data_IF_628691992991
#
_entry.id   IF_628691992991
#
_cell.length_a   1.000
_cell.length_b   1.000
_cell.length_c   1.000
_cell.angle_alpha   90.00
_cell.angle_beta   90.00
_cell.angle_gamma   90.00
#
_symmetry.space_group_name_H-M   'P 1'
#
loop_
_entity.id
_entity.type
_entity.pdbx_description
1 polymer ?
#
# COMPACT_ATOMS: atom_id res chain seq x y z
N UNK A 1 -3.52 4.81 -20.53
CA UNK A 1 -2.89 5.09 -19.30
C UNK A 1 -1.60 5.97 -19.96
N UNK A 2 -1.39 7.32 -18.86
CA UNK A 2 -0.06 7.66 -19.16
C UNK A 2 0.74 7.34 -18.40
N UNK A 3 2.02 6.59 -18.49
CA UNK A 3 2.99 6.27 -17.75
C UNK A 3 4.22 7.42 -17.46
N UNK A 4 4.51 6.91 -16.60
CA UNK A 4 6.37 7.33 -16.02
C UNK A 4 7.33 6.07 -16.09
N UNK A 5 8.32 7.03 -16.33
CA UNK A 5 9.36 6.12 -16.23
C UNK A 5 9.75 5.81 -14.23
N UNK A 6 10.32 4.53 -14.25
CA UNK A 6 10.62 3.99 -13.05
C UNK A 6 11.95 3.05 -13.05
N UNK A 7 12.84 3.53 -11.63
CA UNK A 7 13.67 2.61 -11.79
C UNK A 7 13.86 0.95 -11.65
N UNK A 8 14.57 0.17 -11.88
CA UNK A 8 14.53 -1.36 -11.83
C UNK A 8 14.19 -1.71 -10.34
N UNK A 9 13.87 -2.43 -10.04
CA UNK A 9 13.13 -2.97 -8.72
C UNK A 9 11.88 -1.80 -8.01
N UNK A 10 11.34 -1.14 -8.30
CA UNK A 10 10.04 -0.65 -8.23
C UNK A 10 9.04 -1.39 -7.86
N UNK A 11 8.41 -1.59 -6.51
CA UNK A 11 7.75 -1.94 -6.22
C UNK A 11 6.09 -0.93 -6.00
N UNK A 12 4.97 -1.53 -5.78
CA UNK A 12 3.85 -1.13 -5.53
C UNK A 12 3.00 -1.48 -4.36
N UNK A 13 2.51 -1.11 -3.17
CA UNK A 13 1.85 -1.41 -2.04
C UNK A 13 0.44 -0.91 -2.01
N UNK A 14 -0.62 -1.39 -2.48
CA UNK A 14 -1.81 -0.85 -2.84
C UNK A 14 -3.01 -2.20 -2.62
N UNK A 15 -4.09 -1.61 -2.22
CA UNK A 15 -5.40 -2.55 -2.19
C UNK A 15 -6.37 -2.34 -2.92
N UNK A 16 -7.61 -2.84 -3.02
CA UNK A 16 -8.40 -2.51 -4.01
C UNK A 16 -9.92 -2.23 -3.29
N UNK A 17 -9.25 -1.95 -2.33
CA UNK A 17 -10.28 -0.77 -1.09
C UNK A 17 -11.90 -1.53 -0.85
N UNK A 18 -12.31 -0.97 0.10
CA UNK A 18 -14.03 -1.17 0.54
C UNK A 18 -14.45 -2.47 0.63
N UNK A 19 -13.18 -3.44 1.63
CA UNK A 19 -12.86 -2.88 2.82
C UNK A 19 -14.40 -3.37 3.22
N UNK A 20 -14.46 -2.17 4.05
CA UNK A 20 -15.77 -1.67 5.03
C UNK A 20 -14.89 -1.79 6.67
N UNK A 21 -13.68 -2.33 6.39
CA UNK A 21 -13.60 -2.06 8.00
C UNK A 21 -12.90 -0.77 8.45
N UNK A 22 -12.74 -0.12 7.38
CA UNK A 22 -12.40 1.64 7.70
C UNK A 22 -11.09 1.77 8.13
N UNK A 23 -10.23 0.76 8.37
CA UNK A 23 -8.47 1.37 8.74
C UNK A 23 -8.37 2.72 8.67
N UNK A 24 -6.98 2.66 9.32
CA UNK A 24 -5.86 3.71 9.75
C UNK A 24 -5.18 3.77 8.02
N UNK A 25 -4.69 4.51 7.27
CA UNK A 25 -4.13 4.18 6.00
C UNK A 25 -2.71 2.97 6.01
N UNK A 26 -2.49 2.07 6.31
CA UNK A 26 -1.22 1.13 6.45
C UNK A 26 -0.75 0.94 5.71
N UNK A 27 -1.35 0.85 4.17
CA UNK A 27 -0.52 0.69 2.94
C UNK A 27 0.40 2.07 2.59
N UNK A 28 0.07 3.24 2.72
CA UNK A 28 0.52 4.64 2.89
C UNK A 28 1.73 4.56 3.78
N UNK A 29 1.18 4.17 4.65
CA UNK A 29 2.44 3.51 6.05
C UNK A 29 3.61 2.81 5.51
N UNK A 30 3.49 2.13 5.27
CA UNK A 30 4.22 0.94 4.49
C UNK A 30 5.02 1.52 3.26
N UNK A 31 4.19 2.18 2.25
CA UNK A 31 4.86 2.60 1.49
C UNK A 31 6.87 3.92 1.53
N UNK A 32 5.99 4.82 3.01
CA UNK A 32 7.21 5.41 3.41
C UNK A 32 8.29 4.67 4.07
N UNK A 33 7.77 3.57 5.38
CA UNK A 33 8.61 2.46 5.54
C UNK A 33 9.67 1.99 4.35
N UNK A 34 8.82 1.20 3.40
CA UNK A 34 9.81 0.52 2.62
C UNK A 34 10.29 1.09 1.26
N UNK A 35 10.42 2.50 1.31
CA UNK A 35 10.81 3.51 0.75
C UNK A 35 12.15 4.16 1.35
N UNK A 36 11.75 4.13 3.14
CA UNK A 36 13.11 4.72 3.84
C UNK A 36 13.97 3.46 3.74
N UNK A 37 13.53 2.34 3.44
CA UNK A 37 15.02 1.51 3.53
C UNK A 37 15.84 1.36 1.89
N UNK A 38 15.36 2.16 1.03
CA UNK A 38 15.93 2.15 0.16
C UNK A 38 15.08 1.53 -1.12
N UNK A 39 13.93 0.74 -0.72
CA UNK A 39 13.12 0.39 -1.91
C UNK A 39 12.72 0.95 -2.81
N UNK A 40 12.93 1.69 -3.87
CA UNK A 40 11.91 2.68 -4.65
C UNK A 40 10.99 2.30 -4.71
N UNK A 41 9.44 3.06 -4.37
CA UNK A 41 8.08 2.80 -4.46
C UNK A 41 7.34 3.80 -5.04
N UNK A 42 6.71 3.59 -6.64
CA UNK A 42 5.75 4.24 -7.19
C UNK A 42 3.76 4.02 -6.62
N UNK A 43 3.69 4.61 -5.77
CA UNK A 43 2.53 4.19 -4.76
C UNK A 43 1.01 4.67 -5.57
N UNK A 44 0.49 3.43 -6.27
CA UNK A 44 -0.66 4.21 -6.89
C UNK A 44 -2.06 3.99 -6.10
N UNK A 45 -2.81 5.46 -6.26
CA UNK A 45 -3.24 5.78 -5.14
C UNK A 45 -4.73 6.60 -5.66
N UNK A 46 -5.82 6.56 -4.70
CA UNK A 46 -6.78 7.41 -5.39
C UNK A 46 -7.51 8.17 -3.92
N UNK A 47 -7.89 9.19 -3.85
CA UNK A 47 -9.01 9.81 -2.86
C UNK A 47 -9.99 8.79 -2.50
N UNK A 48 -10.73 8.44 -1.31
CA UNK A 48 -11.96 7.79 -0.94
C UNK A 48 -12.51 7.70 -1.70
N UNK A 49 -13.03 6.81 -2.05
CA UNK A 49 -14.63 6.09 -2.83
C UNK A 49 -15.82 5.52 -1.85
N UNK A 50 -15.02 4.86 -0.75
CA UNK A 50 -16.12 4.59 -0.19
C UNK A 50 -15.48 4.25 1.52
N UNK A 51 -14.11 5.19 1.66
CA UNK A 51 -13.97 5.32 3.44
C UNK A 51 -13.90 6.62 3.52
N UNK A 52 -13.59 6.91 4.95
CA UNK A 52 -13.41 7.98 5.33
C UNK A 52 -12.16 9.15 5.11
N UNK A 53 -11.50 8.30 4.95
CA UNK A 53 -10.00 8.71 4.21
C UNK A 53 -9.31 7.92 2.91
N UNK A 54 -9.04 8.53 2.39
CA UNK A 54 -7.96 7.46 0.99
C UNK A 54 -6.50 8.48 1.30
N UNK A 55 -5.86 7.64 0.64
CA UNK A 55 -3.88 7.82 0.57
C UNK A 55 -3.60 9.27 0.03
N UNK A 56 -4.75 9.87 -0.46
CA UNK A 56 -3.91 11.02 -0.85
C UNK A 56 -4.47 12.12 -0.28
N UNK A 57 -5.65 11.85 0.35
CA UNK A 57 -6.52 12.95 1.45
C UNK A 57 -5.76 12.96 2.63
N UNK A 58 -5.15 11.77 3.07
CA UNK A 58 -4.27 11.80 4.17
C UNK A 58 -3.24 11.96 3.80
N UNK A 59 -2.54 11.96 2.66
CA UNK A 59 -1.22 12.77 2.63
C UNK A 59 -1.11 14.17 2.47
N UNK A 60 -2.71 14.63 1.72
CA UNK A 60 -2.75 16.26 1.67
C UNK A 60 -3.08 16.89 3.16
N UNK A 61 -3.46 16.30 4.16
CA UNK A 61 -3.39 16.36 5.67
C UNK A 61 -1.97 16.39 6.09
N UNK A 62 -0.93 15.25 5.57
CA UNK A 62 0.24 15.63 5.91
C UNK A 62 1.27 17.10 5.95
N UNK A 63 0.67 17.68 4.64
CA UNK A 63 1.47 19.01 4.25
C UNK A 63 1.89 18.59 2.73
N UNK A 64 1.47 17.68 2.74
CA UNK A 64 1.90 16.73 0.49
C UNK A 64 0.90 17.65 -0.09
N UNK A 65 1.75 18.87 -0.85
CA UNK A 65 0.98 19.06 -2.38
C UNK A 65 0.89 18.20 -3.63
N UNK A 66 -0.45 17.63 -3.35
CA UNK A 66 -0.95 16.79 -4.46
C UNK A 66 -0.79 16.99 -5.60
N UNK A 67 -1.09 18.30 -6.01
CA UNK A 67 -1.21 18.55 -7.30
C UNK A 67 0.55 18.15 -8.02
N UNK A 68 1.57 19.29 -7.00
CA UNK A 68 3.06 19.44 -7.14
C UNK A 68 3.57 18.15 -7.27
N UNK A 69 3.38 16.98 -5.84
CA UNK A 69 3.77 15.60 -6.37
C UNK A 69 3.16 14.63 -7.37
N UNK A 70 2.48 14.88 -8.00
CA UNK A 70 1.78 14.64 -9.24
C UNK A 70 3.04 14.95 -10.41
N UNK A 71 2.99 16.39 -10.15
CA UNK A 71 3.69 16.49 -11.29
C UNK A 71 4.71 16.37 -11.43
N UNK A 72 5.79 15.88 -10.10
CA UNK A 72 7.12 15.68 -10.19
C UNK A 72 7.37 14.27 -9.96
N UNK A 73 6.71 13.78 -9.84
CA UNK A 73 6.21 11.94 -9.81
C UNK A 73 7.40 11.11 -9.86
N UNK A 74 7.92 11.07 -11.55
CA UNK A 74 9.01 10.60 -12.12
C UNK A 74 10.41 11.21 -11.06
N UNK A 75 10.78 12.56 -10.66
CA UNK A 75 11.43 12.80 -10.91
C UNK A 75 11.67 12.60 -8.92
N UNK A 76 10.45 12.62 -7.90
CA UNK A 76 10.76 12.29 -6.75
C UNK A 76 11.00 10.69 -6.62
N UNK A 77 10.54 9.79 -7.32
CA UNK A 77 10.76 8.42 -7.42
C UNK A 77 12.34 8.46 -7.45
N UNK A 78 12.91 9.09 -8.61
CA UNK A 78 13.83 8.66 -9.18
C UNK A 78 15.20 9.45 -7.90
N UNK A 79 14.52 10.41 -7.27
CA UNK A 79 16.00 11.28 -6.39
C UNK A 79 15.34 10.82 -4.57
N UNK A 80 14.07 10.28 -4.71
CA UNK A 80 14.29 10.42 -2.94
C UNK A 80 13.04 8.60 -3.07
N UNK A 81 13.63 7.60 -4.12
CA UNK A 81 13.08 6.48 -4.09
C UNK A 81 11.05 6.22 -3.65
N UNK A 82 10.31 7.34 -3.47
CA UNK A 82 9.06 7.31 -3.35
C UNK A 82 8.23 8.14 -4.79
N UNK A 83 7.07 8.18 -5.32
CA UNK A 83 6.14 8.74 -5.75
C UNK A 83 4.95 8.48 -5.20
N UNK A 84 4.07 9.11 -5.50
CA UNK A 84 2.51 8.93 -5.67
C UNK A 84 2.11 9.36 -7.30
N UNK A 85 1.36 7.92 -7.52
CA UNK A 85 0.03 8.23 -8.77
C UNK A 85 -1.14 8.67 -8.60
N UNK A 86 -1.25 9.61 -9.05
CA UNK A 86 -2.87 10.03 -8.72
C UNK A 86 -3.50 8.80 -10.00
N UNK A 87 -4.51 8.20 -9.71
CA UNK A 87 -5.08 7.43 -10.58
C UNK A 87 -6.40 8.50 -11.41
N UNK A 88 -6.91 9.27 -11.34
CA UNK A 88 -7.31 10.13 -12.20
C UNK A 88 -6.20 11.44 -13.29
N UNK A 89 -5.23 11.11 -12.79
CA UNK A 89 -4.13 11.84 -13.93
C UNK A 89 -3.54 10.94 -14.82
N UNK A 90 -3.65 9.38 -14.20
CA UNK A 90 -2.54 8.60 -15.14
C UNK A 90 -3.83 7.67 -16.11
N UNK A 91 -4.95 7.62 -15.69
CA UNK A 91 -6.39 6.87 -16.25
C UNK A 91 -7.48 7.80 -16.54
N UNK A 92 -6.88 9.07 -17.78
CA UNK A 92 -8.36 9.85 -18.41
C UNK A 92 -9.20 9.29 -18.45
N UNK A 93 -9.24 8.18 -18.99
CA UNK A 93 -10.61 7.24 -19.71
C UNK A 93 -11.80 7.06 -18.80
N UNK A 94 -11.23 6.99 -17.48
CA UNK A 94 -12.13 6.96 -16.20
C UNK A 94 -12.48 7.29 -16.12
N UNK A 95 -12.46 8.92 -16.64
CA UNK A 95 -13.50 10.25 -16.62
C UNK A 95 -14.64 10.14 -17.02
N UNK A 96 -14.57 9.13 -17.82
CA UNK A 96 -15.94 8.73 -18.66
C UNK A 96 -17.13 7.74 -17.97
N UNK A 97 -15.70 7.12 -17.44
CA UNK A 97 -16.71 5.56 -16.93
C UNK A 97 -16.59 5.83 -15.58
N UNK A 98 -16.63 7.08 -14.71
CA UNK A 98 -17.23 7.25 -13.16
C UNK A 98 -18.24 7.89 -13.07
N UNK A 99 -19.15 8.38 -13.76
CA UNK A 99 -20.12 8.41 -13.71
C UNK A 99 -21.37 7.33 -13.83
N UNK A 100 -20.98 6.98 -14.55
CA UNK A 100 -21.51 5.54 -14.68
C UNK A 100 -21.55 4.21 -12.92
N UNK A 101 -20.21 4.39 -12.53
CA UNK A 101 -20.28 3.76 -11.82
C UNK A 101 -21.08 4.43 -10.31
N UNK A 102 -20.92 5.82 -10.31
CA UNK A 102 -21.46 6.35 -9.14
C UNK A 102 -22.96 5.93 -9.26
N UNK A 103 -23.71 6.12 -10.50
CA UNK A 103 -24.63 5.78 -10.77
C UNK A 103 -25.10 4.37 -10.42
N UNK A 104 -24.17 3.38 -10.86
CA UNK A 104 -24.37 1.98 -9.74
C UNK A 104 -24.60 1.79 -8.48
N UNK A 105 -23.57 2.30 -7.92
CA UNK A 105 -23.55 2.44 -6.36
C UNK A 105 -23.37 1.13 -5.62
N UNK A 106 -22.49 0.08 -6.73
CA UNK A 106 -22.19 -1.17 -6.40
C UNK A 106 -20.87 -1.38 -6.65
N UNK A 107 -19.59 -2.24 -6.08
CA UNK A 107 -19.08 -2.83 -6.79
C UNK A 107 -19.13 -3.41 -8.29
N UNK A 108 -17.86 -3.03 -9.11
CA UNK A 108 -17.92 -3.69 -10.65
C UNK A 108 -16.08 -4.31 -10.22
N UNK A 109 -16.26 -4.83 -11.31
CA UNK A 109 -14.95 -5.35 -11.87
C UNK A 109 -13.81 -3.93 -11.73
N UNK A 110 -14.40 -2.74 -11.68
CA UNK A 110 -13.02 -1.96 -12.23
C UNK A 110 -13.24 -1.59 -10.90
N UNK A 111 -13.25 -2.23 -9.57
CA UNK A 111 -12.76 -1.78 -8.08
C UNK A 111 -11.75 -2.61 -8.12
N UNK A 112 -11.66 -3.82 -8.81
CA UNK A 112 -10.40 -5.03 -8.84
C UNK A 112 -9.17 -4.06 -9.52
N UNK A 113 -9.58 -3.38 -10.93
CA UNK A 113 -8.47 -3.00 -11.57
C UNK A 113 -7.51 -1.99 -11.19
N UNK A 114 -7.76 -1.26 -10.43
CA UNK A 114 -7.00 -0.66 -9.59
C UNK A 114 -5.15 -1.05 -10.00
N UNK A 115 -4.92 -1.75 -8.91
CA UNK A 115 -3.65 -2.47 -8.59
C UNK A 115 -3.20 -2.88 -9.82
N UNK A 116 -3.76 -3.30 -10.96
CA UNK A 116 -3.46 -3.93 -12.20
C UNK A 116 -2.86 -2.98 -12.99
N UNK A 117 -3.71 -1.20 -13.04
CA UNK A 117 -3.00 -0.87 -13.85
C UNK A 117 -1.82 0.25 -13.29
N UNK A 118 -0.73 0.22 -12.80
CA UNK A 118 -0.41 0.87 -11.60
C UNK A 118 1.14 1.90 -13.11
N UNK A 119 0.74 2.98 -13.02
CA UNK A 119 1.51 4.03 -14.17
C UNK A 119 2.70 3.97 -14.62
N UNK A 120 3.17 3.19 -13.22
CA UNK A 120 4.73 3.08 -13.32
C UNK A 120 5.43 1.77 -13.91
N UNK A 121 4.63 0.78 -14.23
CA UNK A 121 4.68 -0.43 -14.99
C UNK A 121 5.51 -1.35 -14.07
N UNK A 122 5.13 -1.28 -12.50
CA UNK A 122 5.88 -2.08 -11.69
C UNK A 122 5.78 -3.51 -11.95
N UNK A 123 6.49 -4.33 -11.61
CA UNK A 123 6.74 -5.85 -12.15
C UNK A 123 6.91 -6.45 -10.83
N UNK A 124 6.61 -6.07 -9.49
CA UNK A 124 6.89 -6.26 -8.01
C UNK A 124 5.83 -5.37 -7.24
N UNK A 125 4.85 -6.00 -6.86
CA UNK A 125 3.53 -5.83 -6.46
C UNK A 125 3.20 -6.65 -5.14
N UNK A 126 2.47 -5.97 -3.59
CA UNK A 126 1.79 -6.30 -2.59
C UNK A 126 0.77 -5.95 -2.20
N UNK A 127 -0.38 -6.52 -2.99
CA UNK A 127 -1.39 -6.45 -3.15
C UNK A 127 -3.04 -6.74 -2.65
N UNK A 128 -3.50 -6.24 -1.67
CA UNK A 128 -4.77 -6.35 -1.53
C UNK A 128 -6.30 -6.11 -1.74
N UNK A 129 -7.07 -7.42 -1.55
CA UNK A 129 -8.38 -7.94 -1.91
C UNK A 129 -8.91 -8.47 -0.98
N UNK A 130 -10.01 -7.20 -1.05
CA UNK A 130 -11.13 -7.44 -0.20
C UNK A 130 -12.03 -9.02 0.22
N UNK A 131 -11.49 -10.13 -0.39
CA UNK A 131 -12.26 -11.06 -0.73
C UNK A 131 -11.20 -11.88 -1.42
N UNK A 132 -10.86 -13.33 -0.10
CA UNK A 132 -10.06 -13.98 0.15
C UNK A 132 -10.54 -15.19 -1.13
N UNK A 133 -11.38 -15.31 -1.42
CA UNK A 133 -11.73 -15.78 -2.24
C UNK A 133 -11.41 -15.93 -4.13
N UNK A 134 -11.21 -14.30 -4.42
CA UNK A 134 -10.64 -13.65 -5.56
C UNK A 134 -9.32 -13.68 -5.14
N UNK A 135 -8.28 -14.04 -4.23
CA UNK A 135 -6.82 -13.55 -4.28
C UNK A 135 -6.38 -14.80 -5.77
N UNK A 136 -6.58 -15.80 -5.94
CA UNK A 136 -6.29 -17.10 -7.17
C UNK A 136 -5.96 -16.79 -8.11
N UNK A 137 -7.60 -16.23 -8.32
CA UNK A 137 -8.05 -15.46 -9.51
C UNK A 137 -7.30 -14.53 -10.16
N UNK A 138 -7.53 -13.35 -9.28
CA UNK A 138 -6.20 -12.18 -8.97
C UNK A 138 -4.61 -12.53 -9.99
N UNK A 139 -4.31 -13.41 -9.00
CA UNK A 139 -3.00 -14.05 -9.18
C UNK A 139 -2.59 -14.47 -10.35
N UNK A 140 -3.51 -15.08 -10.99
CA UNK A 140 -3.63 -15.45 -12.37
C UNK A 140 -3.57 -14.42 -13.69
N UNK A 141 -4.34 -13.44 -12.83
CA UNK A 141 -4.53 -12.25 -13.75
C UNK A 141 -3.22 -11.78 -13.80
N UNK A 142 -2.60 -11.33 -12.89
CA UNK A 142 -1.33 -10.72 -12.60
C UNK A 142 0.27 -11.69 -13.34
N UNK A 143 -0.29 -12.89 -13.68
CA UNK A 143 1.22 -13.72 -14.29
C UNK A 143 0.60 -13.45 -15.33
N UNK A 144 -0.74 -13.61 -16.16
CA UNK A 144 -0.98 -12.93 -17.27
C UNK A 144 -0.58 -11.61 -17.89
N UNK A 145 -0.29 -11.03 -17.05
CA UNK A 145 0.68 -8.87 -17.18
C UNK A 145 1.69 -9.39 -16.98
N UNK A 146 2.34 -10.69 -17.03
CA UNK A 146 4.14 -10.77 -17.19
C UNK A 146 4.44 -9.83 -15.52
N UNK A 147 3.90 -10.04 -14.22
CA UNK A 147 4.55 -9.84 -12.90
C UNK A 147 5.53 -10.17 -12.59
N UNK A 148 6.73 -9.58 -12.32
CA UNK A 148 7.66 -10.93 -12.07
C UNK A 148 8.09 -11.44 -10.86
N UNK A 149 6.98 -10.53 -9.70
CA UNK A 149 7.05 -11.31 -8.59
C UNK A 149 5.57 -10.38 -7.40
N UNK A 150 4.76 -11.21 -6.94
CA UNK A 150 3.48 -10.41 -6.39
C UNK A 150 3.06 -11.57 -5.22
N UNK A 151 2.54 -10.50 -4.23
CA UNK A 151 1.62 -11.03 -2.97
C UNK A 151 0.77 -10.74 -3.28
N UNK A 152 -0.61 -11.00 -3.71
CA UNK A 152 -2.00 -10.85 -3.65
C UNK A 152 -2.03 -11.61 -1.89
N UNK A 153 -2.91 -10.61 -0.91
CA UNK A 153 -3.13 -10.83 0.51
C UNK A 153 -4.77 -10.60 0.72
N UNK A 154 -5.40 -10.88 1.70
CA UNK A 154 -6.69 -10.73 2.13
C UNK A 154 -6.98 -11.60 3.65
N UNK A 155 -6.72 -10.53 4.66
CA UNK A 155 -7.00 -11.32 5.53
C UNK A 155 -8.66 -12.17 5.77
N UNK A 156 -8.48 -13.05 6.42
CA UNK A 156 -9.58 -13.66 6.13
C UNK A 156 -11.48 -13.15 6.54
N UNK A 157 -11.45 -12.44 7.37
CA UNK A 157 -12.27 -11.54 7.38
C UNK A 157 -12.59 -10.81 6.30
N UNK A 158 -12.10 -10.19 5.39
CA UNK A 158 -12.07 -9.45 4.14
C UNK A 158 -11.55 -8.37 4.08
N UNK A 159 -10.47 -8.15 4.90
CA UNK A 159 -9.51 -6.93 4.97
C UNK A 159 -8.80 -6.78 3.56
N UNK A 160 -8.24 -5.79 2.78
CA UNK A 160 -7.50 -6.19 1.67
C UNK A 160 -6.15 -5.16 2.24
N UNK A 161 -4.96 -6.44 3.74
CA UNK A 161 -4.13 -6.20 3.99
C UNK A 161 -4.11 -7.59 4.73
N UNK A 162 -2.65 -7.81 4.68
CA UNK A 162 -2.56 -8.77 5.70
C UNK A 162 -2.70 -8.18 7.14
N UNK A 163 -4.02 -8.86 7.48
CA UNK A 163 -4.40 -8.64 9.27
C UNK A 163 -3.90 -8.42 10.39
N UNK A 164 -4.17 -8.06 10.78
CA UNK A 164 -3.41 -8.00 12.48
C UNK A 164 -3.81 -8.57 13.44
N UNK A 165 -5.36 -9.09 13.09
CA UNK A 165 -6.49 -9.64 14.00
C UNK A 165 -6.56 -10.91 13.91
N UNK A 166 -5.92 -11.75 12.75
CA UNK A 166 -5.46 -13.39 12.71
C UNK A 166 -5.10 -13.60 11.32
N UNK A 167 -5.20 -14.55 10.65
CA UNK A 167 -4.52 -15.26 9.45
C UNK A 167 -5.35 -14.08 8.45
N UNK A 168 -3.99 -14.31 7.42
CA UNK A 168 -4.37 -13.63 6.25
C UNK A 168 -4.35 -15.03 5.01
N UNK A 169 -4.81 -14.73 3.69
CA UNK A 169 -4.81 -15.92 2.81
C UNK A 169 -3.71 -14.99 1.97
N UNK A 170 -2.82 -15.24 1.08
CA UNK A 170 -1.54 -14.83 0.40
C UNK A 170 -1.44 -16.10 -0.74
N UNK A 171 -1.69 -15.29 -2.04
CA UNK A 171 -1.40 -16.05 -3.12
C UNK A 171 0.30 -15.66 -4.09
N UNK A 172 0.80 -16.62 -3.88
CA UNK A 172 2.40 -15.38 -4.60
C UNK A 172 2.27 -16.05 -6.00
N UNK A 173 3.21 -15.24 -6.50
CA UNK A 173 3.33 -15.02 -8.28
C UNK A 173 4.45 -14.74 -8.81
N UNK A 174 5.51 -15.61 -9.30
CA UNK A 174 6.66 -15.58 -9.78
C UNK A 174 7.80 -15.59 -8.72
N UNK A 175 8.86 -14.77 -8.71
CA UNK A 175 10.34 -15.05 -8.34
C UNK A 175 10.12 -14.99 -6.41
N UNK A 176 8.91 -14.25 -5.73
CA UNK A 176 8.88 -14.66 -4.42
C UNK A 176 8.01 -15.09 -3.68
N UNK A 177 8.10 -15.53 -2.84
CA UNK A 177 7.18 -16.82 -1.98
C UNK A 177 7.04 -16.19 -0.16
N UNK A 178 5.59 -16.72 0.19
CA UNK A 178 5.53 -16.73 1.12
C UNK A 178 4.62 -17.90 1.89
N UNK A 179 4.33 -18.50 2.45
CA UNK A 179 3.11 -19.49 3.08
C UNK A 179 1.89 -18.78 2.66
N UNK A 180 0.88 -19.86 1.81
CA UNK A 180 -0.60 -19.25 1.54
C UNK A 180 -1.44 -19.21 2.61
N UNK A 181 -0.87 -19.08 3.75
CA UNK A 181 -1.63 -18.59 5.04
C UNK A 181 -0.72 -17.70 6.27
N UNK A 182 -0.55 -16.65 5.82
CA UNK A 182 0.21 -15.48 7.19
C UNK A 182 -0.56 -15.37 8.60
N UNK A 183 -0.11 -15.42 9.42
CA UNK A 183 -0.85 -14.23 10.97
C UNK A 183 0.81 -13.67 11.26
N UNK A 184 -0.13 -12.64 12.62
CA UNK A 184 0.82 -11.68 13.00
C UNK A 184 1.90 -12.11 13.80
N UNK A 185 2.22 -13.87 14.03
CA UNK A 185 3.17 -14.12 15.03
C UNK A 185 4.44 -15.03 13.97
N UNK A 186 3.91 -15.39 12.51
CA UNK A 186 4.92 -15.35 11.68
C UNK A 186 5.77 -13.99 11.32
N UNK A 187 5.39 -13.29 11.89
CA UNK A 187 6.24 -12.14 11.64
C UNK A 187 6.62 -11.97 13.19
N UNK A 188 6.71 -11.91 14.13
CA UNK A 188 6.94 -12.27 15.55
C UNK A 188 6.17 -11.19 16.36
N UNK A 189 5.03 -10.61 15.60
CA UNK A 189 3.74 -9.75 15.92
C UNK A 189 2.75 -10.05 16.71
N UNK A 190 2.37 -9.30 17.79
CA UNK A 190 1.12 -9.43 18.62
C UNK A 190 -0.10 -9.38 17.59
N UNK A 191 -0.99 -10.40 18.21
CA UNK A 191 -2.34 -9.88 16.98
C UNK A 191 -3.12 -8.50 18.27
N UNK A 192 -3.63 -7.84 17.00
CA UNK A 192 -4.71 -6.73 17.43
C UNK A 192 -6.34 -6.79 16.91
N UNK A 193 -7.55 -6.42 17.55
CA UNK A 193 -8.35 -6.82 16.78
C UNK A 193 -8.48 -5.64 15.70
N UNK A 194 -9.46 -5.34 14.21
CA UNK A 194 -9.43 -4.42 13.67
C UNK A 194 -9.68 -3.27 13.88
N UNK A 195 -10.61 -3.35 14.71
CA UNK A 195 -11.08 -1.92 15.64
C UNK A 195 -9.96 -1.01 16.55
N UNK A 196 -8.77 -1.68 16.57
CA UNK A 196 -7.83 -0.98 17.18
C UNK A 196 -6.59 -0.19 16.34
N UNK A 197 -6.97 -0.24 15.08
CA UNK A 197 -6.43 0.23 14.27
C UNK A 197 -7.52 1.14 12.90
N UNK A 198 -8.92 1.43 13.88
CA UNK A 198 -9.61 1.86 13.02
C UNK A 198 -9.75 3.10 12.53
N UNK A 199 -9.82 4.13 11.22
CA UNK A 199 -9.69 4.76 10.93
C UNK A 199 -10.59 5.23 10.89
N UNK A 200 -10.34 7.18 11.07
CA UNK A 200 -11.45 8.22 10.81
C UNK A 200 -11.53 9.32 9.94
N UNK A 201 -11.78 10.37 9.71
CA UNK A 201 -11.50 11.79 9.02
C UNK A 201 -10.34 11.89 8.80
N UNK A 202 -9.52 12.56 7.06
CA UNK A 202 -8.55 12.56 7.04
C UNK A 202 -7.21 13.38 8.02
N UNK A 203 -8.00 14.19 8.66
CA UNK A 203 -7.19 14.54 9.86
C UNK A 203 -6.65 13.72 10.78
N UNK A 204 -8.08 12.92 11.43
CA UNK A 204 -7.52 11.55 12.58
C UNK A 204 -6.63 10.81 11.93
N UNK A 205 -6.37 10.48 10.64
CA UNK A 205 -5.41 9.41 9.90
C UNK A 205 -4.33 10.07 10.10
N UNK A 206 -4.32 11.25 9.44
CA UNK A 206 -2.72 11.92 9.36
C UNK A 206 -2.31 12.22 10.83
N UNK A 207 -2.79 12.27 11.56
CA UNK A 207 -2.23 12.04 13.05
C UNK A 207 -1.88 11.12 13.83
N UNK A 208 -2.32 9.66 13.07
CA UNK A 208 -2.36 8.58 13.76
C UNK A 208 -0.79 8.08 12.74
N UNK A 209 -1.42 8.46 11.39
CA UNK A 209 0.34 8.29 10.84
C UNK A 209 1.57 9.07 11.05
N UNK A 210 1.57 10.65 11.74
CA UNK A 210 2.41 11.39 12.31
C UNK A 210 3.07 10.40 13.64
N UNK A 211 1.86 10.27 14.04
CA UNK A 211 2.77 9.38 15.50
C UNK A 211 3.66 8.01 15.41
N UNK A 212 2.73 7.25 14.37
CA UNK A 212 3.85 6.29 14.19
C UNK A 212 4.96 6.68 13.45
N UNK A 213 4.86 7.41 12.80
CA UNK A 213 6.67 8.08 12.09
C UNK A 213 7.15 8.50 13.41
N UNK A 214 6.72 9.46 14.12
CA UNK A 214 7.16 9.72 15.10
C UNK A 214 7.52 8.68 16.45
N UNK A 215 7.82 7.33 16.21
CA UNK A 215 8.07 6.05 17.03
C UNK A 215 7.01 5.72 18.25
N UNK A 216 5.30 6.34 17.59
CA UNK A 216 4.51 5.34 18.59
C UNK A 216 4.33 3.87 18.10
N UNK A 217 4.14 3.42 19.81
CA UNK A 217 4.24 1.59 19.81
C UNK A 217 2.39 1.72 20.00
N UNK A 218 2.17 0.17 18.79
CA UNK A 218 0.61 -0.53 19.27
C UNK A 218 0.43 -0.86 18.45
N UNK A 219 -0.84 -1.47 18.18
CA UNK A 219 -1.59 -1.82 17.00
C UNK A 219 -1.38 -1.64 15.67
N UNK A 220 -1.55 -0.46 15.51
CA UNK A 220 -0.81 0.17 14.12
C UNK A 220 0.42 0.29 13.76
N UNK A 221 1.24 0.20 14.66
CA UNK A 221 2.58 0.17 14.29
C UNK A 221 2.65 -1.21 13.46
N UNK A 222 2.35 -2.51 14.64
CA UNK A 222 2.33 -3.96 14.21
C UNK A 222 1.60 -4.19 13.03
N UNK A 223 0.62 -3.54 12.84
CA UNK A 223 0.05 -3.54 11.36
C UNK A 223 0.47 -3.17 10.23
N UNK A 224 1.23 -2.00 10.76
CA UNK A 224 2.36 -1.70 9.31
C UNK A 224 3.78 -2.58 9.27
N UNK A 225 4.14 -2.77 10.15
CA UNK A 225 5.31 -3.69 9.87
C UNK A 225 4.66 -5.27 9.79
N UNK A 226 3.98 -5.91 9.98
CA UNK A 226 3.28 -6.54 9.02
C UNK A 226 3.60 -6.96 7.53
N UNK A 227 2.75 -5.90 7.21
CA UNK A 227 2.58 -5.36 5.77
C UNK A 227 3.97 -5.15 5.27
N UNK A 228 4.74 -4.22 6.06
CA UNK A 228 6.25 -3.63 5.49
C UNK A 228 6.70 -5.29 5.05
N UNK A 229 6.78 -5.63 6.28
CA UNK A 229 7.41 -7.40 6.34
C UNK A 229 7.51 -7.98 4.95
N UNK A 230 5.87 -8.41 4.41
CA UNK A 230 5.98 -8.52 3.33
C UNK A 230 5.99 -7.88 1.94
N UNK A 231 5.91 -6.51 2.17
CA UNK A 231 6.96 -6.08 1.18
C UNK A 231 8.31 -6.42 0.84
N UNK A 232 9.44 -6.02 1.95
CA UNK A 232 10.47 -6.16 2.42
C UNK A 232 11.29 -7.51 1.90
N UNK A 233 10.20 -9.00 1.72
CA UNK A 233 10.14 -10.21 1.12
C UNK A 233 10.36 -10.02 -0.43
N UNK A 234 9.23 -9.48 -0.72
CA UNK A 234 8.81 -9.38 -1.95
C UNK A 234 10.19 -8.55 -3.24
N UNK A 235 10.36 -7.69 -2.34
CA UNK A 235 11.79 -6.37 -2.99
C UNK A 235 12.95 -7.26 -2.72
N UNK A 236 12.95 -8.76 -2.32
CA UNK A 236 14.25 -9.37 -2.05
C UNK A 236 15.05 -8.44 -0.78
N UNK A 237 14.66 -7.45 0.49
CA UNK A 237 15.25 -6.81 0.94
C UNK A 237 15.20 -7.34 2.56
N UNK A 238 14.61 -8.66 2.69
CA UNK A 238 14.42 -9.49 3.73
C UNK A 238 14.28 -11.16 3.42
N UNK A 239 15.32 -11.73 3.99
CA UNK A 239 14.85 -13.56 3.53
C UNK A 239 12.92 -13.86 4.43
N UNK A 240 13.01 -13.47 5.35
CA UNK A 240 11.51 -13.89 5.69
C UNK A 240 10.56 -12.60 6.68
N UNK A 241 9.44 -12.62 7.09
CA UNK A 241 8.71 -12.15 7.99
C UNK A 241 9.59 -11.52 9.02
N UNK A 242 10.06 -12.45 9.83
CA UNK A 242 10.87 -11.63 11.11
C UNK A 242 11.48 -10.72 10.72
N UNK A 243 12.73 -10.92 9.80
CA UNK A 243 13.46 -10.03 8.98
C UNK A 243 13.09 -8.74 8.41
N UNK A 244 11.87 -8.97 7.77
CA UNK A 244 10.99 -8.18 7.23
C UNK A 244 10.51 -7.04 8.65
N UNK A 245 9.89 -7.48 9.55
CA UNK A 245 9.18 -6.77 10.40
C UNK A 245 10.65 -5.95 10.94
N UNK A 246 11.51 -6.45 11.57
CA UNK A 246 12.76 -6.16 12.23
C UNK A 246 13.63 -4.91 11.52
N UNK A 247 13.63 -5.10 9.77
CA UNK A 247 14.07 -3.88 9.07
C UNK A 247 13.04 -2.72 9.16
N UNK A 248 11.62 -3.18 9.04
CA UNK A 248 10.56 -2.25 9.21
C UNK A 248 10.39 -1.17 10.39
N UNK A 249 11.21 -1.92 11.57
CA UNK A 249 10.95 -1.41 13.12
C UNK A 249 12.00 -0.07 13.03
N UNK A 250 13.69 -0.70 12.39
CA UNK A 250 14.62 0.34 12.21
C UNK A 250 14.18 1.43 11.59
N UNK A 251 13.50 1.74 10.48
CA UNK A 251 13.28 2.47 9.74
C UNK A 251 11.91 3.31 10.55
N UNK A 252 11.46 3.19 11.52
CA UNK A 252 10.30 3.61 12.04
C UNK A 252 11.21 4.23 13.38
N UNK A 253 12.20 3.62 13.91
CA UNK A 253 12.53 4.16 15.35
C UNK A 253 13.97 4.93 15.14
N UNK A 254 14.25 4.68 13.89
CA UNK A 254 15.81 5.66 13.50
C UNK A 254 14.70 6.83 13.14
N UNK A 255 13.39 6.92 12.86
CA UNK A 255 12.78 7.95 12.16
C UNK A 255 13.16 8.16 10.17
N UNK A 256 13.72 7.27 9.88
CA UNK A 256 14.10 7.17 8.61
C UNK A 256 12.78 7.71 7.78
N UNK A 257 11.75 7.12 7.94
CA UNK A 257 10.25 7.14 7.36
C UNK A 257 10.08 8.86 7.81
N UNK A 258 10.01 9.11 8.88
CA UNK A 258 9.38 10.64 8.91
C UNK A 258 10.23 11.55 8.12
N UNK A 259 11.82 11.66 8.27
CA UNK A 259 12.24 11.92 7.34
C UNK A 259 12.28 12.38 5.56
N UNK A 260 12.46 10.86 5.56
CA UNK A 260 11.57 10.65 3.91
C UNK A 260 10.46 11.45 3.53
N UNK A 261 9.49 11.50 4.36
CA UNK A 261 8.38 12.14 4.18
C UNK A 261 8.76 13.83 4.65
N UNK A 262 9.17 14.10 5.49
CA UNK A 262 9.50 16.16 5.59
C UNK A 262 10.27 16.50 4.22
N UNK A 263 11.45 15.51 3.84
CA UNK A 263 12.01 15.89 2.70
C UNK A 263 11.38 16.05 0.81
N UNK A 264 10.15 14.48 1.13
CA UNK A 264 9.10 14.91 -0.04
C UNK A 264 8.41 15.87 -0.13
N UNK A 265 7.72 16.49 1.19
CA UNK A 265 6.89 17.58 1.67
C UNK A 265 7.66 18.68 1.00
N UNK A 266 9.37 18.67 1.22
CA UNK A 266 9.97 19.69 0.87
C UNK A 266 10.24 19.83 -0.59
N UNK A 267 10.09 18.94 -1.46
CA UNK A 267 10.99 18.59 -2.44
C UNK A 267 9.59 18.94 -3.52
N UNK A 268 8.34 18.76 -3.17
CA UNK A 268 6.91 19.19 -4.39
C UNK A 268 6.43 20.57 -4.02
#
# INVERSE_FOLDING_TARGET
>A
LIPIDAPPGTIDVCGTGGDGHHTLNVSTAVSLVVAAAGVPVAKNGNRAASSKAGAADTLEALGLDMAAAGASAERTLAELGICFLFAANHHPAMKRIQPIRQRLGRRTIFNLMGPLANPAHVTRQLVGIARPDYAGLYAEVLEQLGTEAAFVVSGEEGLDELSSAGPSVVVSVGAASLPSRVSPEDAGLPRAPLSAIRGGDPAYNALALRRLLAGETGPYRDAVLLNAAAAFVLADRAPDLPAGAALAAEQLDSRAAQRLLDAWIAAV
#
